data_IF_986123435967
#
_entry.id   IF_986123435967
#
_cell.length_a   1.000
_cell.length_b   1.000
_cell.length_c   1.000
_cell.angle_alpha   90.00
_cell.angle_beta   90.00
_cell.angle_gamma   90.00
#
_symmetry.space_group_name_H-M   'P 1'
#
loop_
_entity.id
_entity.type
_entity.pdbx_description
1 polymer ?
#
# COMPACT_ATOMS: atom_id res chain seq x y z
N UNK A 1 -6.98 -26.49 6.59
CA UNK A 1 -5.97 -25.52 6.09
C UNK A 1 -7.25 -25.05 5.05
N UNK A 2 -7.01 -23.75 5.05
CA UNK A 2 -8.81 -22.74 4.17
C UNK A 2 -8.06 -22.10 3.56
N UNK A 3 -8.55 -22.42 1.63
CA UNK A 3 -7.67 -22.04 0.58
C UNK A 3 -7.89 -20.10 1.10
N UNK A 4 -6.60 -19.27 1.05
CA UNK A 4 -6.46 -18.16 0.76
C UNK A 4 -6.32 -17.44 -0.35
N UNK A 5 -6.66 -18.13 -1.14
CA UNK A 5 -6.75 -17.73 -2.94
C UNK A 5 -8.28 -18.01 -3.21
N UNK A 6 -8.75 -16.89 -3.24
CA UNK A 6 -9.96 -16.36 -3.75
C UNK A 6 -9.73 -15.88 -4.74
N UNK A 7 -10.21 -16.62 -6.02
CA UNK A 7 -10.02 -16.23 -7.68
C UNK A 7 -11.12 -15.10 -7.30
N UNK A 8 -11.55 -13.83 -7.89
CA UNK A 8 -12.29 -12.72 -7.97
C UNK A 8 -12.64 -13.27 -9.60
N UNK A 9 -13.90 -13.42 -9.53
CA UNK A 9 -14.68 -13.30 -11.10
C UNK A 9 -14.44 -11.59 -11.86
N UNK A 10 -13.96 -11.71 -12.88
CA UNK A 10 -14.15 -10.41 -13.66
C UNK A 10 -15.29 -9.58 -13.28
N UNK A 11 -16.61 -10.03 -12.95
CA UNK A 11 -17.57 -9.29 -12.56
C UNK A 11 -17.60 -8.77 -10.97
N UNK A 12 -16.69 -9.70 -10.14
CA UNK A 12 -16.95 -9.23 -9.06
C UNK A 12 -15.53 -7.91 -8.80
N UNK A 13 -14.66 -8.21 -9.50
CA UNK A 13 -13.64 -7.62 -9.71
C UNK A 13 -14.47 -5.74 -10.55
N UNK A 14 -14.74 -5.83 -11.33
CA UNK A 14 -15.80 -4.67 -11.84
C UNK A 14 -16.40 -3.87 -11.09
N UNK A 15 -16.99 -4.82 -9.72
CA UNK A 15 -18.10 -4.31 -9.13
C UNK A 15 -17.49 -3.50 -8.05
N UNK A 16 -16.51 -4.02 -7.43
CA UNK A 16 -15.56 -3.54 -6.21
C UNK A 16 -14.99 -2.35 -6.65
N UNK A 17 -14.74 -2.16 -8.01
CA UNK A 17 -14.34 -1.25 -8.54
C UNK A 17 -15.10 0.03 -8.48
N UNK A 18 -16.91 -0.20 -8.92
CA UNK A 18 -17.25 0.39 -8.83
C UNK A 18 -18.15 1.18 -7.65
N UNK A 19 -18.16 -0.01 -7.06
CA UNK A 19 -17.62 0.72 -5.24
C UNK A 19 -17.24 1.73 -4.63
N UNK A 20 -15.29 1.22 -5.10
CA UNK A 20 -14.63 1.71 -4.28
C UNK A 20 -14.63 3.63 -4.99
N UNK A 21 -15.10 3.45 -6.63
CA UNK A 21 -15.37 4.97 -7.33
C UNK A 21 -16.25 5.56 -6.02
N UNK A 22 -17.36 4.91 -5.97
CA UNK A 22 -18.63 6.09 -5.27
C UNK A 22 -17.59 5.98 -3.47
N UNK A 23 -17.20 5.04 -2.66
CA UNK A 23 -16.63 5.15 -1.29
C UNK A 23 -15.47 6.77 -1.59
N UNK A 24 -15.29 6.93 -2.97
CA UNK A 24 -14.17 8.16 -3.04
C UNK A 24 -15.09 9.54 -2.89
N UNK A 25 -16.04 9.60 -3.15
CA UNK A 25 -17.06 10.95 -2.66
C UNK A 25 -17.47 11.30 -1.05
N UNK A 26 -17.78 9.52 -0.12
CA UNK A 26 -18.33 9.81 0.80
C UNK A 26 -17.71 9.25 2.10
N UNK A 27 -16.40 8.93 1.76
CA UNK A 27 -15.30 8.79 2.76
C UNK A 27 -13.95 9.07 2.46
N UNK A 28 -13.47 10.11 2.98
CA UNK A 28 -12.26 10.62 3.16
C UNK A 28 -10.89 9.37 2.95
N UNK A 29 -11.06 8.06 3.67
CA UNK A 29 -10.61 7.39 3.57
C UNK A 29 -10.60 5.62 2.50
N UNK A 30 -11.15 6.33 2.22
CA UNK A 30 -11.94 5.51 0.82
C UNK A 30 -10.28 4.23 0.27
N UNK A 31 -9.18 4.76 0.20
CA UNK A 31 -8.00 4.42 -0.51
C UNK A 31 -7.61 3.09 0.91
N UNK A 32 -8.14 3.88 1.63
CA UNK A 32 -7.61 2.31 2.95
C UNK A 32 -8.32 0.93 2.29
N UNK A 33 -9.69 0.76 2.24
CA UNK A 33 -10.66 -0.04 2.06
C UNK A 33 -10.28 -0.46 0.29
N UNK A 34 -9.99 0.21 -0.27
CA UNK A 34 -9.70 0.04 -1.93
C UNK A 34 -8.55 -0.71 -2.01
N UNK A 35 -7.21 -1.07 -1.49
CA UNK A 35 -6.34 -2.10 -1.14
C UNK A 35 -6.58 -3.26 -0.54
N UNK A 36 -7.78 -3.60 -0.22
CA UNK A 36 -8.34 -4.56 0.96
C UNK A 36 -8.78 -4.89 2.07
N UNK A 37 -8.63 -3.33 2.59
CA UNK A 37 -8.97 -3.34 4.04
C UNK A 37 -8.33 -3.89 4.48
N UNK A 38 -9.30 -4.03 6.55
CA UNK A 38 -7.98 -4.51 7.29
C UNK A 38 -6.62 -3.54 7.60
N UNK A 39 -6.72 -2.43 7.11
CA UNK A 39 -5.66 -1.60 7.05
C UNK A 39 -4.46 -1.36 8.16
N UNK A 40 -4.68 -1.69 9.61
CA UNK A 40 -3.48 -1.78 10.59
C UNK A 40 -3.76 -3.39 10.96
N UNK A 41 -4.17 -3.78 10.45
CA UNK A 41 -3.84 -5.08 10.93
C UNK A 41 -2.81 -5.84 9.43
N UNK A 42 -3.31 -6.02 8.70
CA UNK A 42 -2.46 -6.06 7.24
C UNK A 42 -1.44 -5.69 7.26
N UNK A 43 -0.96 -3.95 7.35
CA UNK A 43 -0.30 -3.37 7.12
C UNK A 43 0.96 -3.74 8.28
N UNK A 44 0.77 -4.04 9.32
CA UNK A 44 1.49 -4.30 10.28
C UNK A 44 2.30 -5.81 10.38
N UNK A 45 1.15 -6.58 9.79
CA UNK A 45 2.05 -8.30 9.52
C UNK A 45 2.83 -8.33 8.23
N UNK A 46 2.25 -7.41 7.43
CA UNK A 46 3.34 -7.53 6.09
C UNK A 46 4.62 -7.10 6.80
N UNK A 47 4.88 -6.00 7.47
CA UNK A 47 6.16 -5.48 8.28
C UNK A 47 7.10 -6.25 9.22
N UNK A 48 5.83 -6.97 9.98
CA UNK A 48 6.57 -7.63 11.27
C UNK A 48 7.36 -9.00 10.38
N UNK A 49 6.25 -9.63 9.85
CA UNK A 49 7.11 -10.55 8.96
C UNK A 49 8.41 -10.91 7.92
N UNK A 50 8.54 -9.39 7.56
CA UNK A 50 9.80 -9.35 6.54
C UNK A 50 11.20 -8.74 7.51
N UNK A 51 10.58 -8.02 8.80
CA UNK A 51 11.86 -7.51 9.67
C UNK A 51 11.94 -9.21 10.33
N UNK A 52 11.29 -9.85 10.61
CA UNK A 52 11.26 -11.48 11.41
C UNK A 52 12.03 -11.77 10.53
N UNK A 53 11.91 -11.83 8.90
CA UNK A 53 12.95 -12.67 8.18
C UNK A 53 14.50 -12.20 7.23
N UNK A 54 14.47 -11.12 7.97
CA UNK A 54 15.63 -10.19 8.25
C UNK A 54 15.87 -8.82 7.74
N UNK A 55 15.05 -8.39 7.18
CA UNK A 55 14.73 -7.04 6.35
C UNK A 55 15.52 -5.79 7.38
N UNK A 56 16.74 -5.19 6.96
CA UNK A 56 17.46 -4.67 7.77
C UNK A 56 16.65 -2.73 7.27
N UNK A 57 17.05 -1.93 8.63
CA UNK A 57 17.09 -0.62 8.07
C UNK A 57 17.80 0.42 6.72
N UNK A 58 19.39 -0.46 6.71
CA UNK A 58 19.94 -0.50 5.40
C UNK A 58 19.69 -0.91 4.11
N UNK A 59 18.56 -1.62 3.80
CA UNK A 59 18.46 -2.44 2.82
C UNK A 59 17.28 -1.74 1.68
N UNK A 60 17.45 -2.00 0.48
CA UNK A 60 16.86 -0.56 -0.76
C UNK A 60 15.60 -1.73 -0.65
N UNK A 61 14.41 -1.14 -0.39
CA UNK A 61 12.74 -2.16 -0.18
C UNK A 61 12.19 -1.85 -1.48
N UNK A 62 11.56 -2.64 -2.44
CA UNK A 62 10.98 -2.10 -3.55
C UNK A 62 9.35 -2.93 -3.14
N UNK A 63 8.44 -2.12 -2.94
CA UNK A 63 7.25 -2.43 -2.82
C UNK A 63 5.69 -2.73 -3.94
N UNK A 64 5.62 -3.71 -4.97
CA UNK A 64 5.46 -3.96 -5.83
C UNK A 64 3.87 -3.97 -5.78
N UNK A 65 2.95 -3.01 -6.18
CA UNK A 65 1.65 -3.24 -6.08
C UNK A 65 1.41 -2.06 -4.82
N UNK A 66 2.20 -1.09 -4.53
CA UNK A 66 2.61 -0.63 -3.14
C UNK A 66 0.89 0.44 -2.48
N UNK A 67 -0.13 0.23 -3.73
CA UNK A 67 -1.36 1.42 -3.62
C UNK A 67 -1.25 2.40 -2.62
N UNK A 68 -2.12 2.43 -1.24
CA UNK A 68 -1.84 3.64 -0.79
C UNK A 68 -1.01 3.37 0.60
N UNK A 69 0.05 2.99 0.90
CA UNK A 69 0.90 2.55 1.42
C UNK A 69 0.50 1.25 2.80
N UNK A 70 -0.40 0.87 2.64
CA UNK A 70 -1.07 -0.03 3.86
C UNK A 70 0.33 -0.75 4.68
N UNK A 71 1.07 -1.62 4.11
CA UNK A 71 2.65 -1.60 4.70
C UNK A 71 3.07 -0.78 4.55
N UNK A 72 3.39 0.26 3.35
CA UNK A 72 4.28 1.40 3.57
C UNK A 72 4.55 2.06 4.14
N UNK A 73 3.30 2.30 5.14
CA UNK A 73 4.00 3.38 6.07
C UNK A 73 4.85 2.82 7.40
N UNK A 74 4.97 1.19 7.63
CA UNK A 74 5.59 0.93 8.46
C UNK A 74 7.12 0.45 7.39
N UNK A 75 7.58 0.01 7.00
CA UNK A 75 8.32 -0.25 6.03
C UNK A 75 9.39 1.62 6.08
N UNK A 76 8.40 2.28 5.61
CA UNK A 76 9.33 3.81 5.51
C UNK A 76 9.43 4.38 6.83
N UNK A 77 8.70 3.87 7.83
CA UNK A 77 9.45 3.90 8.92
C UNK A 77 10.89 3.40 9.46
N UNK A 78 10.84 2.49 9.53
CA UNK A 78 11.94 1.68 9.80
C UNK A 78 12.97 1.70 8.70
N UNK A 79 13.07 1.83 7.75
CA UNK A 79 14.15 2.04 6.91
C UNK A 79 14.82 2.91 6.64
N UNK A 80 16.09 3.24 6.50
CA UNK A 80 16.99 4.39 6.19
C UNK A 80 16.07 5.93 5.06
N UNK A 81 16.26 6.70 5.52
CA UNK A 81 15.31 8.03 4.32
C UNK A 81 16.47 7.55 2.93
N UNK A 82 14.86 7.51 2.29
CA UNK A 82 15.40 7.24 0.49
C UNK A 82 15.75 5.54 0.03
N UNK A 83 15.46 4.34 1.08
CA UNK A 83 15.35 3.25 0.85
C UNK A 83 13.95 2.73 0.69
N UNK A 84 12.77 3.18 0.21
CA UNK A 84 11.55 2.86 -0.27
C UNK A 84 11.36 3.24 -1.52
N UNK A 85 11.42 2.38 -2.45
CA UNK A 85 10.67 2.83 -3.40
C UNK A 85 9.33 1.74 -3.56
N UNK A 86 8.23 2.46 -3.83
CA UNK A 86 7.08 1.85 -4.28
C UNK A 86 6.62 2.08 -6.05
N UNK A 87 5.82 0.92 -6.29
CA UNK A 87 5.38 1.06 -7.75
C UNK A 87 3.66 0.54 -7.48
N UNK A 88 2.79 1.38 -8.35
CA UNK A 88 1.54 0.76 -8.53
C UNK A 88 1.28 1.28 -9.46
N UNK A 89 0.13 0.65 -10.43
CA UNK A 89 -0.78 0.94 -11.59
C UNK A 89 -1.48 2.54 -11.20
N UNK A 90 -1.98 2.14 -9.92
CA UNK A 90 -3.24 3.17 -10.09
C UNK A 90 -2.71 4.71 -9.15
N UNK A 91 -2.38 5.75 -9.81
CA UNK A 91 -1.96 7.36 -9.31
C UNK A 91 -2.71 7.63 -8.27
N UNK A 92 -4.31 7.39 -8.11
CA UNK A 92 -4.92 7.74 -7.50
C UNK A 92 -4.49 7.27 -5.83
N UNK A 93 -4.37 6.22 -5.97
CA UNK A 93 -3.50 5.49 -4.54
C UNK A 93 -2.37 5.87 -4.32
N UNK A 94 -1.14 5.99 -5.34
CA UNK A 94 -0.11 6.62 -5.01
C UNK A 94 -0.17 8.28 -4.00
N UNK A 95 -1.36 8.96 -4.66
CA UNK A 95 -1.49 10.38 -4.45
C UNK A 95 -2.57 10.54 -3.10
N UNK A 96 -3.20 9.34 -2.83
CA UNK A 96 -3.86 9.03 -1.40
C UNK A 96 -2.73 8.58 -0.60
N UNK A 97 -1.82 7.73 -0.79
CA UNK A 97 -0.20 7.48 0.21
C UNK A 97 0.81 8.51 0.29
N UNK A 98 0.98 9.37 -0.53
CA UNK A 98 1.69 11.12 -0.28
C UNK A 98 0.73 11.43 0.81
N UNK A 99 -0.72 11.81 0.57
CA UNK A 99 -1.55 12.13 1.93
C UNK A 99 -0.96 11.35 3.21
N UNK A 100 -1.00 9.80 3.15
CA UNK A 100 -0.62 9.40 4.62
C UNK A 100 0.71 9.55 5.00
N UNK A 101 1.51 9.68 4.20
CA UNK A 101 3.13 10.24 4.45
C UNK A 101 2.97 11.56 5.08
N UNK A 102 2.30 12.32 4.69
CA UNK A 102 2.17 13.93 5.63
C UNK A 102 1.24 13.49 7.35
N UNK A 103 0.04 12.40 6.97
CA UNK A 103 -0.36 12.27 8.21
C UNK A 103 0.54 11.59 9.36
N UNK A 104 1.29 10.72 8.94
CA UNK A 104 2.51 9.99 9.71
C UNK A 104 3.60 10.91 10.01
N UNK A 105 3.95 11.98 9.23
CA UNK A 105 5.21 12.81 9.35
C UNK A 105 6.27 11.94 8.64
N UNK A 106 6.12 11.26 7.25
CA UNK A 106 7.08 10.56 7.07
C UNK A 106 7.70 11.05 5.73
N UNK A 107 7.10 11.98 5.43
CA UNK A 107 7.66 13.10 4.25
C UNK A 107 8.82 12.71 4.48
N UNK A 108 9.74 13.11 5.65
CA UNK A 108 11.32 13.60 5.46
C UNK A 108 11.94 12.07 5.24
N UNK A 109 11.32 10.82 5.46
CA UNK A 109 12.23 9.66 4.88
C UNK A 109 12.29 9.67 3.53
N UNK A 110 11.87 10.70 2.62
CA UNK A 110 11.90 10.83 0.97
C UNK A 110 11.96 9.23 0.19
N UNK A 111 10.59 8.74 0.55
CA UNK A 111 10.71 7.22 -0.22
C UNK A 111 9.89 7.92 -2.06
N UNK A 112 10.02 7.06 -2.95
CA UNK A 112 9.93 6.97 -4.19
C UNK A 112 8.81 6.25 -4.45
N UNK A 113 7.73 7.41 -5.20
CA UNK A 113 6.53 6.69 -5.55
C UNK A 113 6.49 6.74 -7.18
N UNK A 114 6.48 5.37 -7.80
CA UNK A 114 5.72 5.60 -9.36
C UNK A 114 4.87 5.10 -9.56
N UNK A 115 3.88 5.30 -10.48
CA UNK A 115 3.08 4.84 -11.68
C UNK A 115 3.75 3.82 -12.79
N UNK A 116 3.50 3.01 -12.77
CA UNK A 116 3.73 2.18 -13.72
C UNK A 116 3.19 1.26 -14.02
N UNK A 117 2.49 0.59 -14.79
CA UNK A 117 1.60 -0.58 -15.77
C UNK A 117 2.18 -1.22 -16.87
N UNK A 118 2.97 -1.06 -17.29
CA UNK A 118 3.34 -1.88 -18.71
C UNK A 118 4.83 -2.70 -18.34
N UNK A 119 4.34 -4.22 -18.29
CA UNK A 119 5.15 -4.90 -18.03
C UNK A 119 4.64 -6.21 -18.05
#
# INVERSE_FOLDING_TARGET
MKNWILGWSMKDYSEKQRTIAKLRYINPYWYRIAVGGMWEEIGKLQFDYLVKEGLEREDYFLDVGCGSLRGGIHFIRYLKPGHYFGIDINQRLLDAGKGELKRNNLIHKNPTLVQTGGF
#
